data_IF_327157423178
#
_entry.id   IF_327157423178
#
_cell.length_a   1.000
_cell.length_b   1.000
_cell.length_c   1.000
_cell.angle_alpha   90.00
_cell.angle_beta   90.00
_cell.angle_gamma   90.00
#
_symmetry.space_group_name_H-M   'P 1'
#
loop_
_entity.id
_entity.type
_entity.pdbx_description
1 polymer ?
#
# COMPACT_ATOMS: atom_id res chain seq x y z
N UNK A 1 7.15 -9.73 -12.16
CA UNK A 1 6.53 -8.54 -11.71
C UNK A 1 4.84 -8.00 -12.30
N UNK A 2 4.47 -8.25 -10.91
CA UNK A 2 2.57 -8.24 -11.37
C UNK A 2 1.94 -7.20 -11.06
N UNK A 3 3.37 -6.15 -10.38
CA UNK A 3 2.35 -4.56 -10.06
C UNK A 3 3.27 -3.82 -11.05
N UNK A 4 2.21 -2.79 -11.76
CA UNK A 4 2.85 -1.68 -12.62
C UNK A 4 2.57 -0.61 -11.49
N UNK A 5 3.28 0.84 -12.02
CA UNK A 5 3.30 1.78 -11.15
C UNK A 5 3.40 3.04 -11.79
N UNK A 6 2.37 3.91 -12.32
CA UNK A 6 2.51 4.55 -13.79
C UNK A 6 2.41 3.56 -15.26
N UNK A 7 2.18 2.92 -15.25
CA UNK A 7 1.93 1.88 -16.06
C UNK A 7 3.55 1.78 -16.34
N UNK A 8 4.46 1.71 -15.69
CA UNK A 8 5.88 1.13 -15.62
C UNK A 8 6.20 -0.21 -14.39
N UNK A 9 6.63 -1.51 -15.02
CA UNK A 9 7.15 -2.76 -14.38
C UNK A 9 7.91 -2.33 -13.25
N UNK A 10 7.44 -2.63 -11.99
CA UNK A 10 7.73 -2.51 -10.47
C UNK A 10 7.60 -3.93 -9.81
N UNK A 11 9.45 -4.68 -9.69
CA UNK A 11 9.75 -5.62 -8.81
C UNK A 11 10.56 -5.18 -7.58
N UNK A 12 10.68 -3.72 -7.12
CA UNK A 12 11.07 -3.80 -5.82
C UNK A 12 9.87 -3.53 -4.69
N UNK A 13 10.01 -4.40 -3.44
CA UNK A 13 8.93 -4.82 -2.63
C UNK A 13 9.53 -3.07 -1.96
N UNK A 14 11.06 -2.50 -1.76
CA UNK A 14 11.08 -1.33 -1.21
C UNK A 14 10.71 0.31 -2.00
N UNK A 15 10.03 -0.49 -3.23
CA UNK A 15 9.38 0.98 -3.89
C UNK A 15 8.64 2.26 -3.44
N UNK A 16 9.39 3.39 -3.04
CA UNK A 16 8.56 4.34 -2.11
C UNK A 16 7.45 5.00 -3.21
N UNK A 17 5.91 4.61 -2.99
CA UNK A 17 4.48 5.71 -3.97
C UNK A 17 4.61 6.79 -3.38
N UNK A 18 4.26 7.84 -4.69
CA UNK A 18 4.19 9.08 -3.89
C UNK A 18 2.92 9.12 -4.13
N UNK A 19 2.26 10.50 -3.80
CA UNK A 19 0.85 10.81 -3.72
C UNK A 19 0.51 11.30 -5.40
N UNK A 20 -0.66 10.65 -5.88
CA UNK A 20 -0.74 10.93 -7.11
C UNK A 20 -0.54 9.86 -7.86
N UNK A 21 0.62 8.75 -7.68
CA UNK A 21 0.87 7.91 -8.37
C UNK A 21 -0.12 6.65 -8.41
N UNK A 22 -0.36 5.69 -9.76
CA UNK A 22 -1.38 4.80 -9.59
C UNK A 22 -0.79 3.54 -9.47
N UNK A 23 -1.06 2.62 -8.92
CA UNK A 23 -0.79 1.53 -9.12
C UNK A 23 -1.58 0.08 -9.80
N UNK A 24 -1.48 -0.59 -10.34
CA UNK A 24 -1.97 -1.38 -11.13
C UNK A 24 -1.83 -2.77 -11.17
N UNK A 25 -2.17 -3.51 -11.11
CA UNK A 25 -1.82 -5.38 -11.85
C UNK A 25 -1.98 -4.85 -13.33
N UNK A 26 -0.87 -6.01 -13.62
CA UNK A 26 -0.55 -6.45 -15.08
C UNK A 26 -2.07 -6.78 -15.92
N UNK A 27 -2.07 -7.14 -16.68
CA UNK A 27 -3.66 -7.88 -17.11
C UNK A 27 -3.13 -9.24 -17.11
N UNK A 28 -2.00 -9.79 -17.93
CA UNK A 28 -2.38 -11.01 -17.49
C UNK A 28 -2.07 -11.78 -15.92
N UNK A 29 -1.97 -10.87 -14.99
CA UNK A 29 -1.89 -10.85 -13.41
C UNK A 29 -3.13 -11.11 -12.99
N UNK A 30 -4.54 -10.22 -13.46
CA UNK A 30 -5.57 -10.36 -13.33
C UNK A 30 -6.34 -11.24 -13.28
N UNK A 31 -5.88 -12.02 -14.29
CA UNK A 31 -7.16 -13.68 -14.09
C UNK A 31 -6.60 -14.55 -13.44
N UNK A 32 -5.46 -14.24 -12.78
CA UNK A 32 -4.91 -15.22 -11.45
C UNK A 32 -6.25 -15.46 -10.16
N UNK A 33 -6.77 -16.19 -10.32
CA UNK A 33 -8.17 -16.55 -8.91
C UNK A 33 -7.47 -16.12 -7.86
N UNK A 34 -6.59 -16.39 -7.36
CA UNK A 34 -6.05 -15.80 -6.15
C UNK A 34 -5.98 -14.04 -6.02
N UNK A 35 -5.80 -13.41 -7.03
CA UNK A 35 -5.79 -12.35 -7.29
C UNK A 35 -7.44 -11.95 -6.85
N UNK A 36 -8.37 -12.33 -7.57
CA UNK A 36 -9.90 -12.02 -7.47
C UNK A 36 -10.42 -11.98 -6.27
N UNK A 37 -9.66 -13.52 -5.74
CA UNK A 37 -10.55 -14.22 -4.01
C UNK A 37 -9.78 -12.63 -3.25
N UNK A 38 -8.76 -12.69 -3.56
CA UNK A 38 -7.58 -11.32 -2.57
C UNK A 38 -8.81 -9.99 -2.31
N UNK A 39 -8.76 -9.68 -3.81
CA UNK A 39 -10.04 -8.47 -4.10
C UNK A 39 -11.36 -8.67 -2.99
N UNK A 40 -12.06 -9.63 -3.65
CA UNK A 40 -13.31 -10.25 -3.31
C UNK A 40 -13.38 -9.55 -1.70
N UNK A 41 -12.25 -10.88 -1.03
CA UNK A 41 -11.54 -10.60 0.57
C UNK A 41 -11.69 -9.18 1.18
N UNK A 42 -12.92 -8.40 1.29
CA UNK A 42 -12.86 -7.21 1.55
C UNK A 42 -12.36 -6.61 3.44
N UNK A 43 -11.33 -7.74 3.67
CA UNK A 43 -11.22 -7.94 5.23
C UNK A 43 -10.45 -6.66 5.82
N UNK A 44 -10.08 -5.35 5.23
CA UNK A 44 -9.72 -4.79 5.74
C UNK A 44 -10.00 -3.44 4.79
N UNK A 45 -10.76 -2.33 5.56
CA UNK A 45 -11.63 -1.02 5.06
C UNK A 45 -10.40 -0.39 4.33
N UNK A 46 -10.41 0.03 3.43
CA UNK A 46 -9.28 1.13 2.53
C UNK A 46 -9.78 2.31 3.28
N UNK A 47 -8.44 2.90 3.78
CA UNK A 47 -8.37 3.93 4.18
C UNK A 47 -8.77 5.05 3.38
N UNK A 48 -8.81 6.72 3.69
CA UNK A 48 -9.47 7.74 2.93
C UNK A 48 -7.69 7.98 2.33
N UNK A 49 -7.05 7.69 2.82
CA UNK A 49 -5.62 8.69 1.73
C UNK A 49 -5.45 7.52 0.83
N UNK A 50 -5.85 6.36 0.61
CA UNK A 50 -6.14 4.97 -0.50
C UNK A 50 -7.27 5.43 -1.31
N UNK A 51 -7.23 4.97 -2.87
CA UNK A 51 -8.34 4.77 -3.85
C UNK A 51 -8.23 3.64 -4.30
N UNK A 52 -9.58 2.72 -3.76
CA UNK A 52 -9.55 1.14 -4.68
C UNK A 52 -10.49 1.17 -5.47
N UNK A 53 -9.99 0.77 -7.03
CA UNK A 53 -11.09 0.54 -8.15
C UNK A 53 -10.88 -1.09 -8.44
N UNK A 54 -11.62 -1.84 -7.74
CA UNK A 54 -11.98 -3.40 -7.62
C UNK A 54 -11.84 -4.07 -9.18
N UNK A 55 -12.19 -3.14 -10.33
CA UNK A 55 -12.99 -3.43 -11.55
C UNK A 55 -11.81 -3.30 -11.96
N UNK A 56 -10.89 -2.66 -12.01
CA UNK A 56 -9.44 -1.90 -12.57
C UNK A 56 -8.45 -3.06 -11.86
N UNK A 57 -8.60 -3.07 -11.24
CA UNK A 57 -7.49 -4.06 -10.23
C UNK A 57 -6.17 -2.80 -9.82
N UNK A 58 -6.50 -1.91 -9.75
CA UNK A 58 -6.27 -0.68 -9.06
C UNK A 58 -6.04 0.14 -8.06
N UNK A 59 -5.23 1.02 -8.24
CA UNK A 59 -5.34 1.79 -6.39
C UNK A 59 -4.27 2.85 -6.73
N UNK A 60 -4.88 4.02 -6.14
CA UNK A 60 -3.90 5.21 -6.26
C UNK A 60 -3.56 5.76 -4.40
N UNK A 61 -2.43 6.16 -3.97
CA UNK A 61 -2.45 7.19 -3.39
C UNK A 61 -2.56 8.46 -3.24
N UNK A 62 -3.85 8.95 -2.78
CA UNK A 62 -4.34 10.17 -2.75
C UNK A 62 -3.58 11.05 -2.10
N UNK A 63 -3.39 10.90 -0.67
CA UNK A 63 -2.44 11.64 -0.25
C UNK A 63 -1.41 10.78 0.76
N UNK A 64 -0.33 12.10 0.93
CA UNK A 64 0.46 11.20 2.33
C UNK A 64 -0.28 10.61 3.70
N UNK A 65 -0.46 9.88 4.22
CA UNK A 65 -1.27 9.68 5.44
C UNK A 65 -0.52 10.37 6.34
N UNK A 66 -1.18 10.77 7.40
CA UNK A 66 -0.66 11.37 8.88
C UNK A 66 -0.82 10.42 10.15
N UNK A 67 -0.17 10.60 11.17
CA UNK A 67 0.54 9.63 11.65
C UNK A 67 -0.37 8.64 12.32
N UNK A 68 -1.81 9.44 12.85
CA UNK A 68 -2.73 9.05 12.89
C UNK A 68 -3.55 8.29 12.42
N UNK A 69 -3.47 8.61 11.04
CA UNK A 69 -4.76 7.59 10.02
C UNK A 69 -3.57 6.34 10.24
N UNK A 70 -2.80 6.19 10.49
CA UNK A 70 -1.95 4.98 10.50
C UNK A 70 -2.42 3.91 11.16
N UNK A 71 -3.24 3.00 11.11
CA UNK A 71 -3.66 1.76 11.78
C UNK A 71 -2.71 1.03 11.91
N UNK A 72 -1.99 0.96 12.64
CA UNK A 72 -1.14 0.11 13.83
C UNK A 72 -1.98 -1.14 13.58
N UNK A 73 -1.37 -2.22 13.95
CA UNK A 73 -2.07 -4.08 14.85
C UNK A 73 -1.53 -4.01 15.61
N UNK A 74 -0.37 -3.02 16.49
CA UNK A 74 -0.16 -3.11 18.05
C UNK A 74 0.16 -1.71 18.33
N UNK A 75 -0.08 -0.99 19.40
CA UNK A 75 0.31 -0.05 20.02
C UNK A 75 1.97 0.29 20.02
N UNK A 76 2.13 1.01 19.45
CA UNK A 76 3.78 1.69 19.27
C UNK A 76 3.66 2.83 20.12
N UNK A 77 4.63 2.90 20.75
CA UNK A 77 5.28 4.10 21.34
C UNK A 77 6.46 4.98 20.63
N UNK A 78 6.48 5.65 19.66
CA UNK A 78 7.14 6.20 18.45
C UNK A 78 8.24 6.76 19.36
N UNK A 79 7.97 7.71 20.40
CA UNK A 79 9.06 8.56 21.15
C UNK A 79 10.28 7.08 22.37
N UNK A 80 9.53 6.15 22.29
CA UNK A 80 10.50 5.08 23.28
C UNK A 80 11.49 4.67 21.83
N UNK A 81 10.59 4.66 20.19
CA UNK A 81 11.86 4.29 19.33
C UNK A 81 12.35 5.24 18.87
N UNK A 82 12.49 6.29 19.11
CA UNK A 82 13.53 7.46 18.66
C UNK A 82 14.04 7.80 20.09
N UNK A 83 14.30 7.35 21.17
CA UNK A 83 14.91 7.05 22.01
C UNK A 83 16.13 6.30 22.21
N UNK A 84 16.02 4.57 21.85
CA UNK A 84 16.33 4.08 21.62
C UNK A 84 17.44 3.69 20.44
N UNK A 85 17.06 4.79 19.17
CA UNK A 85 17.99 4.69 18.46
C UNK A 85 18.66 5.82 18.44
N UNK A 86 18.72 7.08 19.27
CA UNK A 86 19.27 7.89 19.75
C UNK A 86 20.77 7.80 20.60
N UNK A 87 20.39 6.63 21.69
CA UNK A 87 21.28 5.83 22.31
C UNK A 87 22.40 4.64 21.80
N UNK A 88 21.97 4.14 20.65
CA UNK A 88 22.81 3.13 20.30
C UNK A 88 23.44 3.51 19.06
N UNK A 89 23.60 5.02 18.88
CA UNK A 89 24.89 5.54 18.33
C UNK A 89 25.88 6.16 18.60
#
# INVERSE_FOLDING_TARGET
GHILVDGKKVDVRSFEVKAGMTISVREKSQKLTWLKEAVENNARVVPEFLSLDEKKFSGQLLSIPEADQIVLPLPINIALVCEFLAHTH
#
